data_IF_159880121362
#
_entry.id   IF_159880121362
#
_cell.length_a   1.000
_cell.length_b   1.000
_cell.length_c   1.000
_cell.angle_alpha   90.00
_cell.angle_beta   90.00
_cell.angle_gamma   90.00
#
_symmetry.space_group_name_H-M   'P 1'
#
loop_
_entity.id
_entity.type
_entity.pdbx_description
1 polymer ?
#
# COMPACT_ATOMS: atom_id res chain seq x y z
N UNK A 1 -35.43 33.73 7.89
CA UNK A 1 -34.65 32.67 7.00
C UNK A 1 -34.86 33.37 5.24
N UNK A 2 -35.61 33.73 5.02
CA UNK A 2 -35.36 34.26 3.26
C UNK A 2 -34.31 35.07 3.12
N UNK A 3 -33.91 36.08 4.38
CA UNK A 3 -33.01 37.07 3.92
C UNK A 3 -31.75 36.57 4.27
N UNK A 4 -31.42 35.11 4.97
CA UNK A 4 -30.06 34.79 4.96
C UNK A 4 -29.71 33.84 3.60
N UNK A 5 -30.72 32.99 3.46
CA UNK A 5 -30.61 32.22 2.02
C UNK A 5 -30.24 33.25 0.72
N UNK A 6 -30.84 34.70 0.71
CA UNK A 6 -30.34 35.52 0.30
C UNK A 6 -29.09 36.24 0.35
N UNK A 7 -28.08 36.07 0.85
CA UNK A 7 -27.00 36.03 1.42
C UNK A 7 -25.79 34.77 0.51
N UNK A 8 -26.01 34.11 -0.09
CA UNK A 8 -25.46 32.87 -0.53
C UNK A 8 -24.74 31.84 0.04
N UNK A 9 -25.48 32.25 1.68
CA UNK A 9 -24.66 31.41 2.51
C UNK A 9 -25.41 29.55 3.01
N UNK A 10 -24.28 28.65 3.07
CA UNK A 10 -25.26 27.21 3.39
C UNK A 10 -25.43 27.04 4.87
N UNK A 11 -26.88 27.05 4.82
CA UNK A 11 -27.35 26.68 6.58
C UNK A 11 -27.12 25.28 6.73
N UNK A 12 -26.64 24.74 7.58
CA UNK A 12 -26.27 23.44 8.67
C UNK A 12 -27.25 23.62 9.98
N UNK A 13 -28.61 22.20 9.88
CA UNK A 13 -29.06 22.56 10.79
C UNK A 13 -28.77 20.93 11.64
N UNK A 14 -29.41 20.63 12.81
CA UNK A 14 -29.13 19.51 13.36
C UNK A 14 -30.65 18.58 12.96
N UNK A 15 -30.95 17.15 12.65
CA UNK A 15 -32.15 16.94 12.44
C UNK A 15 -33.12 16.92 14.06
N UNK A 16 -32.56 16.70 14.87
CA UNK A 16 -32.99 16.76 16.44
C UNK A 16 -33.14 15.64 17.15
N UNK A 17 -33.30 15.38 17.94
CA UNK A 17 -32.82 13.96 18.97
C UNK A 17 -34.19 13.49 19.69
N UNK A 18 -35.25 13.51 19.23
CA UNK A 18 -36.88 13.16 19.61
C UNK A 18 -37.11 11.68 19.12
N UNK A 19 -36.33 11.25 17.97
CA UNK A 19 -37.12 9.91 17.72
C UNK A 19 -37.57 9.02 18.47
N UNK A 20 -36.94 8.79 19.67
CA UNK A 20 -37.80 8.31 20.56
C UNK A 20 -38.83 8.13 21.30
N UNK A 21 -39.71 9.76 20.94
CA UNK A 21 -40.89 10.18 21.53
C UNK A 21 -41.49 10.01 20.38
N UNK A 22 -43.21 9.22 21.36
CA UNK A 22 -43.92 9.01 20.03
C UNK A 22 -44.74 10.10 19.42
N UNK A 23 -44.87 10.01 18.17
CA UNK A 23 -44.78 10.81 16.70
C UNK A 23 -43.80 11.66 16.12
N UNK A 24 -42.45 11.30 16.75
CA UNK A 24 -41.51 12.52 16.71
C UNK A 24 -40.60 12.23 15.85
N UNK A 25 -40.75 10.90 15.14
CA UNK A 25 -39.45 10.34 14.48
C UNK A 25 -39.29 11.19 13.63
N UNK A 26 -40.15 11.78 12.38
CA UNK A 26 -39.61 12.60 11.49
C UNK A 26 -39.23 13.62 11.79
N UNK A 27 -38.28 14.78 11.26
CA UNK A 27 -37.99 15.90 11.24
C UNK A 27 -39.39 17.13 11.38
N UNK A 28 -39.22 17.39 12.32
CA UNK A 28 -40.39 18.17 13.10
C UNK A 28 -39.96 19.63 13.92
N UNK A 29 -38.60 19.94 13.47
CA UNK A 29 -38.54 20.89 14.50
C UNK A 29 -37.25 22.07 13.99
N UNK A 30 -38.16 23.67 13.80
CA UNK A 30 -37.58 24.59 12.94
C UNK A 30 -35.96 24.61 13.54
N UNK A 31 -35.18 24.89 12.84
CA UNK A 31 -35.41 25.05 11.51
C UNK A 31 -35.30 24.00 10.51
N UNK A 32 -35.24 22.86 11.05
CA UNK A 32 -34.79 21.37 9.81
C UNK A 32 -36.08 21.53 9.29
N UNK A 33 -37.54 21.23 9.75
CA UNK A 33 -38.31 21.34 9.15
C UNK A 33 -38.46 22.03 8.08
N UNK A 34 -38.16 22.94 7.78
CA UNK A 34 -38.14 24.16 6.66
C UNK A 34 -37.62 23.43 5.44
N UNK A 35 -36.68 22.38 5.41
CA UNK A 35 -35.83 21.80 4.79
C UNK A 35 -36.43 21.55 3.61
N UNK A 36 -36.40 21.17 2.10
CA UNK A 36 -36.79 21.31 0.96
C UNK A 36 -36.21 22.06 -0.35
N UNK A 37 -36.80 21.40 -1.47
CA UNK A 37 -36.26 21.88 -2.88
C UNK A 37 -35.89 23.26 -2.32
N UNK A 38 -36.83 24.21 -2.34
CA UNK A 38 -36.66 25.26 -1.99
C UNK A 38 -35.64 26.23 -1.31
N UNK A 39 -35.64 25.68 -0.03
CA UNK A 39 -35.09 25.75 1.14
C UNK A 39 -34.00 24.85 1.07
N UNK A 40 -33.04 25.27 0.21
CA UNK A 40 -31.68 24.53 0.25
C UNK A 40 -30.83 24.56 2.25
N UNK A 41 -31.87 23.69 3.01
CA UNK A 41 -30.94 23.49 4.03
C UNK A 41 -30.66 22.42 4.37
N UNK A 42 -29.29 22.03 5.12
CA UNK A 42 -28.66 20.70 5.16
C UNK A 42 -28.72 20.56 6.52
N UNK A 43 -29.86 19.52 6.16
CA UNK A 43 -30.57 18.84 7.91
C UNK A 43 -29.27 17.29 8.14
N UNK A 44 -28.96 17.49 9.18
CA UNK A 44 -27.75 16.65 9.73
C UNK A 44 -28.44 15.28 10.89
N UNK A 45 -28.29 13.80 10.38
CA UNK A 45 -28.49 13.39 11.44
C UNK A 45 -27.56 12.55 12.18
N UNK A 46 -27.62 11.77 13.20
CA UNK A 46 -26.76 10.98 14.68
C UNK A 46 -26.60 10.07 13.92
N UNK A 47 -25.26 9.47 13.81
CA UNK A 47 -24.90 8.25 13.56
C UNK A 47 -23.70 7.52 14.79
N UNK A 48 -23.77 6.59 15.05
CA UNK A 48 -22.86 5.76 16.22
C UNK A 48 -21.21 6.01 15.18
N UNK A 49 -20.43 5.21 15.97
CA UNK A 49 -19.44 4.67 15.43
C UNK A 49 -18.78 3.70 14.20
N UNK A 50 -20.07 2.87 14.30
CA UNK A 50 -20.51 1.48 13.38
C UNK A 50 -21.18 2.40 12.14
N UNK A 51 -21.61 3.95 12.53
CA UNK A 51 -22.35 4.17 11.07
C UNK A 51 -23.85 4.05 11.21
N UNK A 52 -23.73 3.13 11.98
CA UNK A 52 -25.94 3.12 12.09
C UNK A 52 -26.04 4.69 12.71
N UNK A 53 -27.62 4.52 12.26
CA UNK A 53 -28.04 6.06 12.55
C UNK A 53 -28.58 5.83 13.65
N UNK A 54 -28.50 6.78 15.03
CA UNK A 54 -28.18 6.86 16.09
C UNK A 54 -30.05 7.02 16.63
N UNK A 55 -30.38 5.99 17.62
CA UNK A 55 -31.67 5.50 17.56
C UNK A 55 -32.78 6.65 18.16
N UNK A 56 -31.87 7.70 18.72
CA UNK A 56 -32.59 8.73 19.08
C UNK A 56 -32.64 10.18 17.98
N UNK A 57 -32.10 10.12 16.85
CA UNK A 57 -31.94 10.98 15.59
C UNK A 57 -33.42 11.10 14.69
N UNK A 58 -33.66 12.39 14.68
CA UNK A 58 -35.29 12.68 13.77
C UNK A 58 -34.67 11.76 12.42
N UNK A 59 -35.28 11.36 11.42
CA UNK A 59 -35.19 11.31 9.95
C UNK A 59 -36.47 11.02 9.44
N UNK A 60 -36.21 11.47 8.16
CA UNK A 60 -37.47 11.85 6.89
C UNK A 60 -36.28 11.79 5.45
N UNK A 61 -36.71 10.81 4.60
CA UNK A 61 -35.87 11.00 3.81
C UNK A 61 -35.77 12.08 2.45
N UNK A 62 -36.58 12.92 2.44
CA UNK A 62 -37.22 14.24 1.83
C UNK A 62 -35.77 15.28 2.11
N UNK A 63 -35.76 15.57 3.83
CA UNK A 63 -35.50 16.47 4.26
C UNK A 63 -33.95 16.35 4.62
N UNK A 64 -33.62 15.01 5.07
CA UNK A 64 -32.46 14.51 5.66
C UNK A 64 -31.54 15.22 4.49
N UNK A 65 -29.73 15.32 4.82
CA UNK A 65 -29.36 15.53 3.79
C UNK A 65 -27.86 14.89 3.71
N UNK A 66 -27.72 14.18 5.19
CA UNK A 66 -26.45 13.05 5.32
C UNK A 66 -26.90 13.26 7.13
N UNK A 67 -25.38 12.08 7.27
CA UNK A 67 -24.94 11.69 9.18
C UNK A 67 -23.87 11.66 9.02
N UNK A 68 -23.74 12.80 10.32
CA UNK A 68 -22.26 12.06 11.02
C UNK A 68 -22.46 11.57 12.36
N UNK A 69 -20.94 11.79 13.22
CA UNK A 69 -20.83 11.25 13.97
C UNK A 69 -21.66 11.84 15.47
N UNK A 70 -22.27 11.47 15.67
CA UNK A 70 -23.23 12.10 16.85
C UNK A 70 -23.41 11.67 18.37
N UNK A 71 -22.71 10.46 18.43
CA UNK A 71 -22.59 9.68 20.00
C UNK A 71 -21.02 9.44 20.58
N UNK A 72 -20.91 9.63 21.38
CA UNK A 72 -19.97 9.66 22.53
C UNK A 72 -18.53 10.90 22.23
N UNK A 73 -19.36 12.21 21.90
CA UNK A 73 -18.30 13.09 20.85
C UNK A 73 -17.22 13.41 21.90
N UNK A 74 -16.13 13.91 21.73
CA UNK A 74 -15.42 15.04 22.35
C UNK A 74 -15.30 16.16 21.72
N UNK A 75 -15.26 17.20 22.58
CA UNK A 75 -15.30 18.35 21.85
C UNK A 75 -15.08 19.45 23.10
N UNK A 76 -14.65 20.67 22.85
CA UNK A 76 -14.80 21.77 23.76
C UNK A 76 -15.85 22.48 23.95
N UNK A 77 -16.17 22.62 25.68
CA UNK A 77 -16.93 23.40 26.11
C UNK A 77 -16.81 24.48 26.56
N UNK A 78 -17.40 24.93 27.90
CA UNK A 78 -16.70 26.74 28.24
C UNK A 78 -15.48 26.22 28.73
N UNK A 79 -15.61 25.37 28.96
CA UNK A 79 -13.83 25.48 29.47
C UNK A 79 -12.59 24.91 29.01
N UNK A 80 -11.38 25.02 29.25
CA UNK A 80 -10.08 24.75 28.44
C UNK A 80 -9.78 23.13 28.20
N UNK A 81 -10.68 22.71 29.07
CA UNK A 81 -10.45 21.22 28.95
C UNK A 81 -11.70 20.57 28.22
N UNK A 82 -11.13 19.33 27.15
CA UNK A 82 -12.27 19.22 26.29
C UNK A 82 -13.67 17.84 27.24
N UNK A 83 -14.86 17.96 26.73
CA UNK A 83 -15.23 17.16 27.41
C UNK A 83 -15.98 15.92 26.82
N UNK A 84 -15.83 14.48 26.71
CA UNK A 84 -15.83 13.42 26.20
C UNK A 84 -17.76 13.29 26.59
N UNK A 85 -18.28 12.33 25.47
CA UNK A 85 -19.24 11.69 25.92
C UNK A 85 -20.50 12.81 25.38
N UNK A 86 -20.31 13.80 24.47
CA UNK A 86 -21.26 14.84 23.82
C UNK A 86 -21.94 13.89 22.56
N UNK A 87 -23.69 13.59 22.95
CA UNK A 87 -24.19 12.87 22.21
C UNK A 87 -25.36 13.93 21.72
N UNK A 88 -25.96 13.77 20.61
CA UNK A 88 -26.67 14.47 19.64
C UNK A 88 -26.34 14.56 18.45
N UNK A 89 -27.32 15.20 17.51
CA UNK A 89 -27.46 16.04 15.98
C UNK A 89 -26.75 16.96 15.91
N UNK A 90 -26.39 17.83 17.46
CA UNK A 90 -25.64 19.04 17.41
C UNK A 90 -24.75 18.81 16.69
N UNK A 91 -23.77 18.02 17.28
CA UNK A 91 -22.32 17.47 17.06
C UNK A 91 -22.19 17.20 15.83
N UNK A 92 -23.10 15.90 15.39
CA UNK A 92 -23.29 15.57 14.07
C UNK A 92 -23.08 17.30 12.86
N UNK A 93 -24.06 17.70 12.87
CA UNK A 93 -24.25 19.28 12.35
C UNK A 93 -23.16 19.92 12.21
N UNK A 94 -21.87 20.34 13.27
CA UNK A 94 -20.85 20.56 13.80
C UNK A 94 -19.63 20.08 12.93
N UNK A 95 -19.79 19.28 12.58
CA UNK A 95 -18.50 18.27 11.84
C UNK A 95 -19.39 18.18 10.40
N UNK A 96 -20.63 18.47 10.28
CA UNK A 96 -21.05 18.43 8.39
C UNK A 96 -20.37 20.16 8.03
N UNK A 97 -20.90 20.90 9.11
CA UNK A 97 -20.58 22.58 9.03
C UNK A 97 -19.21 22.60 8.68
N UNK A 98 -17.49 22.38 9.60
CA UNK A 98 -16.57 22.39 9.59
C UNK A 98 -16.52 21.69 8.73
N UNK A 99 -17.01 20.09 7.87
CA UNK A 99 -16.78 20.00 6.40
C UNK A 99 -16.95 20.64 5.58
N UNK A 100 -17.82 21.23 5.20
CA UNK A 100 -18.40 22.51 4.16
C UNK A 100 -17.11 23.70 4.22
N UNK A 101 -16.85 24.08 5.27
CA UNK A 101 -15.86 24.79 5.54
C UNK A 101 -14.22 24.60 4.79
N UNK A 102 -14.02 23.54 4.92
CA UNK A 102 -12.87 22.66 4.42
C UNK A 102 -13.17 22.90 2.99
N UNK A 103 -14.19 22.43 2.26
CA UNK A 103 -14.32 22.03 1.04
C UNK A 103 -14.28 23.24 0.13
N UNK A 104 -14.97 24.47 1.23
CA UNK A 104 -15.15 26.11 0.66
C UNK A 104 -14.09 26.69 0.83
N UNK A 105 -12.63 26.25 1.27
CA UNK A 105 -10.99 26.70 1.36
C UNK A 105 -10.91 26.20 0.45
N UNK A 106 -10.96 25.16 -0.50
CA UNK A 106 -9.92 24.84 -1.73
C UNK A 106 -9.70 26.14 -2.77
N UNK A 107 -8.13 25.85 -3.42
CA UNK A 107 -8.50 27.16 -4.43
C UNK A 107 -9.25 26.96 -5.60
N UNK A 108 -9.56 25.69 -5.74
CA UNK A 108 -10.81 25.10 -7.22
C UNK A 108 -11.47 24.53 -6.05
N UNK A 109 -13.07 24.64 -5.73
CA UNK A 109 -13.94 24.19 -4.36
C UNK A 109 -14.50 23.47 -5.49
N UNK A 110 -14.74 21.98 -4.70
CA UNK A 110 -15.30 21.06 -6.30
C UNK A 110 -16.72 21.32 -5.66
N UNK A 111 -17.19 22.19 -5.90
CA UNK A 111 -18.73 22.77 -5.28
C UNK A 111 -18.85 23.84 -6.61
N UNK A 112 -19.83 23.57 -7.24
CA UNK A 112 -20.20 24.74 -8.37
C UNK A 112 -20.43 26.25 -7.40
N UNK A 113 -19.91 27.33 -7.21
CA UNK A 113 -19.28 28.23 -6.71
C UNK A 113 -20.03 29.50 -7.54
N UNK A 114 -21.32 29.16 -8.60
CA UNK A 114 -21.84 30.80 -8.80
C UNK A 114 -22.94 31.15 -8.18
N UNK A 115 -22.83 33.22 -8.44
CA UNK A 115 -23.29 33.39 -7.60
C UNK A 115 -24.82 33.22 -6.86
N UNK A 116 -25.19 32.87 -5.43
CA UNK A 116 -26.89 33.04 -5.77
C UNK A 116 -27.31 31.89 -5.65
N UNK A 117 -26.39 30.53 -5.89
CA UNK A 117 -27.22 28.97 -6.12
C UNK A 117 -26.01 28.10 -5.08
N UNK A 118 -25.35 28.89 -4.46
CA UNK A 118 -24.17 28.32 -3.12
C UNK A 118 -24.91 27.56 -2.23
N UNK A 119 -25.60 27.93 -1.46
CA UNK A 119 -26.34 26.75 -0.50
C UNK A 119 -27.31 25.47 -1.31
N UNK A 120 -27.86 25.73 -2.44
CA UNK A 120 -28.09 24.77 -3.15
C UNK A 120 -27.21 23.65 -3.79
N UNK A 121 -26.17 24.75 -4.16
CA UNK A 121 -25.17 23.31 -4.77
C UNK A 121 -24.48 22.65 -3.57
N UNK A 122 -23.96 23.24 -2.55
CA UNK A 122 -23.31 22.72 -1.46
C UNK A 122 -24.34 21.91 -1.25
N UNK A 123 -25.46 21.82 -0.58
CA UNK A 123 -26.48 21.02 0.06
C UNK A 123 -26.53 19.53 -0.66
N UNK A 124 -26.48 19.75 -2.32
CA UNK A 124 -26.71 18.63 -3.52
C UNK A 124 -25.56 18.08 -3.27
N UNK A 125 -24.20 18.89 -2.88
CA UNK A 125 -23.12 17.74 -2.46
C UNK A 125 -22.94 17.32 -1.85
N UNK A 126 -23.19 17.86 -0.74
CA UNK A 126 -23.19 16.81 0.84
C UNK A 126 -24.56 15.53 0.63
N UNK A 127 -25.30 16.09 -0.27
CA UNK A 127 -26.45 14.80 -0.39
C UNK A 127 -26.39 13.78 -1.42
N UNK A 128 -25.48 14.17 -2.74
CA UNK A 128 -25.98 13.01 -3.17
C UNK A 128 -24.29 13.21 -4.19
N UNK A 129 -23.32 13.71 -3.63
CA UNK A 129 -22.15 13.17 -4.47
C UNK A 129 -21.69 12.26 -3.58
N UNK A 130 -20.92 11.19 -4.35
CA UNK A 130 -20.31 10.20 -3.18
C UNK A 130 -19.08 10.69 -2.83
N UNK A 131 -17.92 11.80 -3.45
CA UNK A 131 -16.93 12.52 -2.74
C UNK A 131 -17.33 12.95 -1.56
N UNK A 132 -18.62 13.18 -0.93
CA UNK A 132 -19.16 14.09 0.23
C UNK A 132 -19.63 12.97 1.62
N UNK A 133 -19.95 11.55 0.89
CA UNK A 133 -20.47 10.28 2.09
C UNK A 133 -20.62 9.33 1.12
N UNK A 134 -20.85 8.72 1.84
CA UNK A 134 -21.34 7.42 1.53
C UNK A 134 -22.56 6.60 2.49
N UNK A 135 -23.46 5.66 2.41
CA UNK A 135 -24.05 4.52 3.20
C UNK A 135 -23.69 3.90 3.88
N UNK A 136 -23.46 4.01 4.80
CA UNK A 136 -22.82 3.26 5.63
C UNK A 136 -23.29 1.68 6.51
N UNK A 137 -24.89 2.17 6.76
CA UNK A 137 -26.38 1.20 6.95
C UNK A 137 -27.42 2.04 6.16
N UNK A 138 -27.98 0.93 6.16
CA UNK A 138 -29.52 1.25 5.44
C UNK A 138 -29.71 2.29 5.65
N UNK A 139 -30.06 3.50 4.68
CA UNK A 139 -30.47 5.03 4.89
C UNK A 139 -30.02 5.87 5.79
N UNK A 140 -28.43 5.68 6.21
CA UNK A 140 -27.74 5.92 6.90
C UNK A 140 -26.65 6.35 6.00
N UNK A 141 -26.46 7.14 5.30
CA UNK A 141 -25.29 8.43 4.70
C UNK A 141 -24.69 8.93 5.55
N UNK A 142 -23.38 8.60 5.74
CA UNK A 142 -22.25 9.20 6.31
C UNK A 142 -21.15 10.62 5.86
N UNK A 143 -21.18 11.37 6.20
CA UNK A 143 -20.40 12.62 5.98
C UNK A 143 -18.96 12.20 5.35
N UNK A 144 -18.33 12.26 4.46
CA UNK A 144 -16.88 12.36 4.14
C UNK A 144 -16.20 13.18 4.05
N UNK A 145 -14.61 12.92 4.57
CA UNK A 145 -13.88 14.17 3.93
C UNK A 145 -13.01 14.07 3.09
N UNK A 146 -12.88 13.33 1.87
CA UNK A 146 -12.15 12.67 0.79
C UNK A 146 -10.93 11.67 1.29
N UNK A 147 -10.54 11.60 2.29
CA UNK A 147 -9.71 11.22 3.01
C UNK A 147 -8.99 9.60 2.49
N UNK A 148 -8.48 8.97 1.58
CA UNK A 148 -8.61 7.43 1.22
C UNK A 148 -7.88 6.60 2.72
N UNK A 149 -7.82 5.90 2.30
CA UNK A 149 -6.69 4.83 2.93
C UNK A 149 -5.41 5.26 2.54
N UNK A 150 -4.42 5.74 0.96
CA UNK A 150 -3.70 6.06 0.51
C UNK A 150 -3.43 7.35 1.48
N UNK A 151 -4.26 8.12 1.80
CA UNK A 151 -3.65 9.62 2.79
C UNK A 151 -3.75 8.99 3.86
N UNK A 152 -3.36 7.98 4.65
CA UNK A 152 -3.27 7.42 5.68
C UNK A 152 -1.74 7.12 6.18
N UNK A 153 -0.92 7.89 6.40
CA UNK A 153 0.57 7.53 6.03
C UNK A 153 0.98 6.16 7.44
N UNK A 154 -0.10 6.10 8.34
CA UNK A 154 0.42 4.95 9.10
C UNK A 154 -0.23 3.35 9.08
N UNK A 155 -1.02 3.51 7.81
CA UNK A 155 -1.46 2.02 7.41
C UNK A 155 -0.23 1.11 7.01
N UNK A 156 1.31 1.83 6.56
CA UNK A 156 2.04 1.09 6.22
C UNK A 156 2.87 1.50 6.85
N UNK A 157 4.70 0.25 6.62
CA UNK A 157 5.78 0.46 7.00
C UNK A 157 6.86 0.20 5.87
N UNK A 158 7.28 0.44 5.75
CA UNK A 158 8.50 0.35 4.21
C UNK A 158 9.53 -0.34 5.52
N UNK A 159 10.14 -1.47 4.77
CA UNK A 159 11.16 -1.37 5.88
C UNK A 159 12.77 -0.99 4.98
N UNK A 160 12.47 -0.41 3.63
CA UNK A 160 13.63 0.37 3.36
C UNK A 160 14.61 -0.41 2.64
N UNK A 161 15.73 0.36 2.15
CA UNK A 161 16.61 -1.15 1.40
C UNK A 161 18.00 -0.74 2.97
N UNK A 162 17.29 0.16 4.49
CA UNK A 162 18.59 0.02 5.69
C UNK A 162 19.39 -0.15 5.98
N UNK A 163 19.86 0.89 6.39
CA UNK A 163 21.20 0.60 6.85
C UNK A 163 22.05 -0.22 7.99
N UNK A 164 21.07 -1.53 7.99
CA UNK A 164 21.23 -2.56 8.95
C UNK A 164 22.85 -3.14 8.81
N UNK A 165 23.31 -3.74 9.90
CA UNK A 165 24.44 -4.59 10.01
C UNK A 165 24.41 -5.87 8.30
N UNK A 166 23.13 -5.89 8.32
CA UNK A 166 22.99 -6.48 6.86
C UNK A 166 22.20 -6.08 5.96
N UNK A 167 22.19 -5.96 4.63
CA UNK A 167 21.52 -5.45 4.01
C UNK A 167 20.05 -6.43 3.70
N UNK A 168 18.91 -6.24 3.41
CA UNK A 168 17.26 -6.93 3.10
C UNK A 168 17.31 -6.95 1.88
N UNK A 169 17.08 -7.31 0.32
CA UNK A 169 16.93 -6.92 -0.60
C UNK A 169 16.56 -7.56 -2.00
N UNK A 170 15.05 -7.83 -2.52
CA UNK A 170 15.15 -8.63 -3.72
C UNK A 170 15.06 -7.36 -4.69
N UNK A 171 15.11 -8.12 -6.36
CA UNK A 171 14.84 -7.51 -7.54
C UNK A 171 13.10 -7.37 -7.25
N UNK A 172 12.92 -5.96 -8.12
CA UNK A 172 11.13 -6.06 -8.34
C UNK A 172 10.32 -7.32 -8.97
N UNK A 173 11.31 -7.49 -9.88
CA UNK A 173 10.70 -8.52 -10.90
C UNK A 173 10.39 -10.18 -10.15
N UNK A 174 11.36 -10.65 -8.86
CA UNK A 174 10.93 -11.72 -8.24
C UNK A 174 9.39 -11.59 -7.37
N UNK A 175 9.38 -9.85 -7.16
CA UNK A 175 7.91 -9.49 -6.12
C UNK A 175 7.17 -9.96 -7.03
N UNK A 176 6.95 -9.30 -8.00
CA UNK A 176 5.92 -8.81 -9.35
C UNK A 176 5.49 -10.54 -10.14
N UNK A 177 6.68 -11.25 -9.73
CA UNK A 177 6.26 -12.99 -10.40
C UNK A 177 5.54 -13.34 -9.29
N UNK A 178 6.09 -13.17 -7.97
CA UNK A 178 5.41 -14.24 -6.79
C UNK A 178 4.22 -13.54 -6.71
N UNK A 179 3.89 -12.26 -6.33
CA UNK A 179 2.28 -12.05 -6.14
C UNK A 179 1.64 -12.20 -7.23
N UNK A 180 1.95 -11.53 -8.15
CA UNK A 180 0.76 -11.51 -10.01
C UNK A 180 0.70 -13.09 -10.39
N UNK A 181 1.41 -13.41 -10.11
CA UNK A 181 1.39 -15.35 -10.54
C UNK A 181 0.94 -15.96 -9.69
N UNK A 182 2.13 -16.13 -8.87
CA UNK A 182 0.85 -16.97 -7.48
C UNK A 182 0.22 -16.60 -6.16
N UNK A 183 0.84 -15.49 -5.39
CA UNK A 183 0.42 -15.02 -4.15
C UNK A 183 -1.11 -14.94 -4.33
N UNK A 184 -1.51 -13.98 -5.05
CA UNK A 184 -2.70 -13.06 -5.06
C UNK A 184 -3.58 -14.04 -5.69
N UNK A 185 -2.81 -15.57 -6.94
CA UNK A 185 -4.08 -16.06 -7.14
C UNK A 185 -4.54 -16.90 -6.06
N UNK A 186 -4.11 -16.84 -4.83
CA UNK A 186 -4.36 -18.13 -4.07
C UNK A 186 -6.05 -17.72 -3.64
N UNK A 187 -6.89 -18.85 -3.28
CA UNK A 187 -8.28 -18.36 -2.27
C UNK A 187 -8.10 -17.62 -1.27
N UNK A 188 -8.69 -16.19 -1.38
CA UNK A 188 -8.51 -15.16 -0.48
C UNK A 188 -9.39 -15.62 1.00
N UNK A 189 -10.71 -16.35 0.17
CA UNK A 189 -12.23 -16.08 1.48
C UNK A 189 -12.18 -16.74 2.44
N UNK A 190 -10.81 -17.41 3.04
CA UNK A 190 -10.93 -18.67 3.82
C UNK A 190 -9.65 -18.97 4.31
N UNK A 191 -8.79 -18.47 5.15
CA UNK A 191 -7.92 -18.67 6.38
C UNK A 191 -8.00 -17.58 6.75
N UNK A 192 -7.50 -17.78 8.32
CA UNK A 192 -6.78 -16.89 9.12
C UNK A 192 -5.65 -16.53 8.68
N UNK A 193 -4.92 -16.86 8.11
CA UNK A 193 -3.60 -16.35 7.45
C UNK A 193 -3.30 -17.28 5.86
N UNK A 194 -2.80 -16.75 5.18
CA UNK A 194 -2.38 -17.53 4.08
C UNK A 194 -0.69 -17.10 4.15
N UNK A 195 0.10 -18.08 3.46
CA UNK A 195 1.72 -17.75 3.51
C UNK A 195 2.68 -18.16 2.20
N UNK A 196 3.15 -17.35 1.70
CA UNK A 196 3.95 -17.48 0.16
C UNK A 196 5.54 -17.78 0.73
N UNK A 197 6.38 -18.72 0.35
CA UNK A 197 7.47 -18.76 0.46
C UNK A 197 8.10 -19.01 -1.14
N UNK A 198 9.14 -17.93 -1.44
CA UNK A 198 9.50 -17.94 -2.71
C UNK A 198 10.96 -17.93 -2.92
N UNK A 199 11.54 -18.31 -3.82
CA UNK A 199 13.33 -18.58 -4.28
C UNK A 199 14.04 -19.16 -2.61
N UNK A 200 13.39 -20.10 -1.59
CA UNK A 200 13.90 -20.30 -0.57
C UNK A 200 15.64 -20.49 -1.05
N UNK A 201 16.63 -20.46 0.40
CA UNK A 201 17.80 -20.73 0.30
C UNK A 201 18.52 -19.79 -1.06
N UNK A 202 18.00 -18.67 -1.19
CA UNK A 202 18.10 -18.31 -2.27
C UNK A 202 18.92 -16.61 -2.16
N UNK A 203 19.54 -15.58 -2.69
CA UNK A 203 19.50 -14.44 -2.59
C UNK A 203 17.88 -13.73 -3.20
N UNK A 204 16.99 -13.90 -3.38
CA UNK A 204 16.24 -13.67 -3.78
C UNK A 204 14.64 -14.40 -2.99
N UNK A 205 15.26 -14.98 -1.40
CA UNK A 205 14.49 -15.73 -0.86
C UNK A 205 13.69 -14.67 0.31
N UNK A 206 12.30 -14.87 -0.17
CA UNK A 206 11.08 -13.77 0.12
C UNK A 206 9.36 -14.70 0.70
N UNK A 207 10.01 -14.17 1.97
CA UNK A 207 8.19 -14.78 2.57
C UNK A 207 7.05 -13.26 2.26
N UNK A 208 5.68 -13.96 1.85
CA UNK A 208 4.54 -12.91 1.70
C UNK A 208 3.56 -13.87 2.35
N UNK A 209 3.13 -12.42 3.33
CA UNK A 209 1.78 -13.42 3.81
C UNK A 209 1.21 -12.44 3.90
N UNK A 210 -1.02 -12.79 3.94
CA UNK A 210 -1.69 -12.16 4.38
C UNK A 210 -2.24 -12.64 5.67
N UNK A 211 -2.75 -12.10 6.39
CA UNK A 211 -3.40 -12.17 7.71
C UNK A 211 -4.43 -11.30 8.60
N UNK A 212 -5.77 -12.13 8.39
CA UNK A 212 -6.81 -11.87 8.94
C UNK A 212 -7.01 -11.40 10.69
N UNK A 213 -6.89 -10.04 10.74
CA UNK A 213 -6.95 -9.30 12.04
C UNK A 213 -7.66 -9.09 12.71
N UNK A 214 -9.29 -9.09 12.12
CA UNK A 214 -10.40 -8.95 12.11
C UNK A 214 -11.57 -10.07 11.94
N UNK A 215 -12.49 -10.35 12.15
CA UNK A 215 -13.55 -11.38 12.24
C UNK A 215 -14.24 -11.14 11.20
N UNK A 216 -14.55 -10.01 10.23
CA UNK A 216 -15.22 -9.74 9.50
C UNK A 216 -14.00 -8.91 8.69
N UNK A 217 -13.18 -8.68 7.83
CA UNK A 217 -12.08 -7.77 6.87
C UNK A 217 -13.11 -7.30 6.17
N UNK A 218 -12.85 -6.31 5.47
CA UNK A 218 -13.44 -5.36 4.21
C UNK A 218 -13.56 -6.39 2.76
N UNK A 219 -15.06 -6.51 2.54
CA UNK A 219 -15.07 -7.64 1.36
C UNK A 219 -14.50 -7.26 0.17
N UNK A 220 -13.76 -5.60 -0.58
CA UNK A 220 -13.15 -5.53 -0.99
C UNK A 220 -11.69 -5.90 -1.13
N UNK A 221 -11.28 -6.70 0.16
CA UNK A 221 -9.50 -7.32 0.91
C UNK A 221 -10.10 -8.79 -0.04
N UNK A 222 -10.50 -9.64 -0.39
CA UNK A 222 -10.84 -10.63 -1.02
C UNK A 222 -10.67 -10.80 -2.35
N UNK A 223 -10.60 -9.72 -3.09
CA UNK A 223 -10.34 -9.49 -4.22
C UNK A 223 -8.94 -9.74 -5.07
N UNK A 224 -8.16 -9.87 -6.19
CA UNK A 224 -6.92 -10.62 -6.27
C UNK A 224 -6.33 -9.03 -6.92
N UNK A 225 -7.44 -8.00 -7.26
CA UNK A 225 -6.74 -6.65 -7.65
C UNK A 225 -6.31 -6.43 -6.13
N UNK A 226 -6.81 -5.90 -5.21
CA UNK A 226 -6.50 -5.53 -4.20
C UNK A 226 -5.59 -5.90 -3.27
N UNK A 227 -5.19 -7.34 -3.47
CA UNK A 227 -4.03 -7.98 -3.36
C UNK A 227 -3.01 -7.36 -3.73
N UNK A 228 -3.07 -7.01 -5.41
CA UNK A 228 -1.91 -6.99 -5.88
C UNK A 228 -1.50 -5.17 -5.48
N UNK A 229 -2.40 -4.60 -5.62
CA UNK A 229 -2.23 -3.10 -4.93
C UNK A 229 -1.58 -3.14 -3.61
N UNK A 230 -2.06 -3.40 -3.00
CA UNK A 230 -1.16 -3.27 -1.62
C UNK A 230 -0.23 -4.09 -1.63
N UNK A 231 0.04 -5.13 -2.30
CA UNK A 231 1.54 -6.03 -1.96
C UNK A 231 2.58 -5.38 -3.35
N UNK A 232 2.61 -5.28 -4.46
CA UNK A 232 2.87 -4.89 -5.51
C UNK A 232 2.79 -3.08 -5.77
N UNK A 233 1.81 -3.11 -5.66
CA UNK A 233 1.71 -1.14 -5.75
C UNK A 233 2.44 -0.41 -4.44
N UNK A 234 1.55 -1.00 -3.15
CA UNK A 234 2.26 -0.49 -2.18
C UNK A 234 3.26 -0.74 -1.41
N UNK A 235 3.64 -1.91 -0.82
CA UNK A 235 4.81 -2.49 0.00
C UNK A 235 5.71 -2.86 -0.77
N UNK A 236 5.79 -2.99 -2.32
CA UNK A 236 6.92 -2.90 -3.42
C UNK A 236 7.47 -1.58 -4.15
N UNK A 237 6.28 -1.02 -4.63
CA UNK A 237 6.58 0.04 -5.69
C UNK A 237 6.42 1.17 -4.74
N UNK A 238 5.38 1.47 -3.80
CA UNK A 238 5.27 2.31 -3.32
C UNK A 238 6.32 2.75 -1.75
N UNK A 239 7.21 1.59 -1.69
CA UNK A 239 8.16 1.61 -0.76
C UNK A 239 9.62 1.90 -0.95
N UNK A 240 9.72 2.71 -2.24
CA UNK A 240 11.05 2.97 -3.05
C UNK A 240 11.92 3.82 -1.60
N UNK A 241 13.60 3.77 -1.49
CA UNK A 241 14.21 4.38 -0.95
C UNK A 241 14.92 4.88 -2.28
N UNK A 242 15.33 6.57 -1.07
CA UNK A 242 15.88 7.76 -2.00
C UNK A 242 17.22 7.04 -2.10
N UNK A 243 17.67 7.43 -3.84
CA UNK A 243 19.29 6.51 -3.86
C UNK A 243 19.18 4.96 -4.03
N UNK A 244 18.19 4.72 -5.19
CA UNK A 244 17.98 2.79 -5.38
C UNK A 244 18.34 2.56 -7.07
N UNK A 245 19.26 2.78 -7.39
CA UNK A 245 19.57 2.51 -9.09
C UNK A 245 19.53 1.34 -9.60
N UNK A 246 19.57 0.32 -8.43
CA UNK A 246 18.69 -0.94 -9.22
C UNK A 246 17.17 -1.55 -8.89
N UNK A 247 16.96 -0.33 -8.50
CA UNK A 247 14.98 -0.48 -8.26
C UNK A 247 15.15 -1.69 -7.09
N UNK A 248 15.63 -2.02 -6.14
CA UNK A 248 15.95 -3.48 -4.76
C UNK A 248 14.59 -2.71 -4.13
N UNK A 249 14.17 -3.60 -3.42
CA UNK A 249 13.06 -3.99 -2.85
C UNK A 249 13.35 -4.59 -1.61
N UNK A 250 13.10 -4.21 -0.23
CA UNK A 250 12.67 -4.79 0.62
C UNK A 250 11.96 -5.06 1.51
N UNK A 251 10.74 -4.76 0.74
CA UNK A 251 9.33 -5.15 1.20
C UNK A 251 9.07 -3.94 2.24
N UNK A 252 8.15 -4.42 3.25
CA UNK A 252 7.51 -4.29 4.54
C UNK A 252 5.78 -4.75 5.14
N UNK A 253 5.10 -4.18 5.30
CA UNK A 253 4.18 -4.57 6.57
C UNK A 253 3.27 -3.54 5.95
N UNK A 254 1.88 -3.59 5.67
CA UNK A 254 0.79 -2.76 5.43
C UNK A 254 -0.26 -3.65 6.17
N UNK A 255 -1.61 -2.66 6.99
CA UNK A 255 -2.66 -3.44 7.81
C UNK A 255 -3.91 -2.73 7.44
N UNK A 256 -5.05 -3.02 6.52
CA UNK A 256 -5.99 -2.05 6.01
C UNK A 256 -7.17 -2.83 5.70
N UNK A 257 -8.18 -2.87 5.74
CA UNK A 257 -9.46 -2.87 5.65
C UNK A 257 -9.68 -4.37 6.53
N UNK A 258 -8.91 -4.75 7.50
CA UNK A 258 -8.63 -5.85 8.51
C UNK A 258 -7.78 -6.88 8.11
N UNK A 259 -6.76 -6.96 7.24
CA UNK A 259 -5.89 -7.42 6.61
C UNK A 259 -4.58 -7.13 7.02
N UNK A 260 -3.98 -7.88 7.41
CA UNK A 260 -2.08 -7.14 7.41
C UNK A 260 -1.34 -7.90 6.21
N UNK A 261 -0.66 -7.35 5.67
CA UNK A 261 0.08 -7.43 4.35
C UNK A 261 1.40 -7.37 5.02
N UNK A 262 1.98 -8.67 4.72
CA UNK A 262 3.57 -8.48 4.82
C UNK A 262 4.33 -8.81 4.14
N UNK A 263 5.67 -7.85 3.54
CA UNK A 263 6.92 -8.86 2.52
C UNK A 263 8.16 -8.83 3.24
N UNK A 264 8.22 -9.94 3.82
CA UNK A 264 9.68 -10.20 4.50
C UNK A 264 10.87 -10.85 3.51
N UNK A 265 11.90 -9.88 3.28
CA UNK A 265 13.17 -10.62 2.52
C UNK A 265 14.00 -11.13 3.32
N UNK A 266 14.54 -12.68 3.24
CA UNK A 266 15.14 -13.25 4.05
C UNK A 266 16.39 -13.20 4.10
N UNK A 267 17.19 -13.40 3.01
CA UNK A 267 18.68 -13.71 2.89
C UNK A 267 19.19 -11.75 3.42
N UNK A 268 20.44 -11.99 3.84
CA UNK A 268 21.19 -11.00 3.80
C UNK A 268 22.02 -10.97 2.51
N UNK A 269 22.28 -10.10 2.25
CA UNK A 269 22.84 -9.52 0.99
C UNK A 269 24.14 -8.14 1.56
N UNK A 270 24.52 -8.10 0.15
CA UNK A 270 25.74 -7.18 0.10
C UNK A 270 25.27 -5.84 0.32
N UNK A 271 25.86 -4.83 0.36
CA UNK A 271 25.44 -3.04 0.13
C UNK A 271 25.14 -3.14 -1.40
N UNK A 272 23.48 -2.57 -1.10
CA UNK A 272 23.07 -2.49 -2.58
C UNK A 272 23.46 -1.20 -3.77
N UNK A 273 24.17 -0.17 -3.07
CA UNK A 273 24.79 0.49 -3.28
C UNK A 273 25.90 0.72 -3.76
N UNK A 274 26.88 -0.50 -3.71
CA UNK A 274 28.35 -0.53 -4.19
C UNK A 274 27.95 -0.74 -6.20
N UNK A 275 29.51 -0.33 -5.97
CA UNK A 275 29.31 -0.19 -7.89
C UNK A 275 29.42 -1.59 -8.01
N UNK A 276 28.50 -1.82 -9.44
CA UNK A 276 28.54 -2.83 -10.21
C UNK A 276 29.82 -3.82 -10.17
N UNK A 277 30.66 -3.24 -10.35
CA UNK A 277 32.19 -3.98 -10.46
C UNK A 277 32.79 -4.35 -8.95
N UNK A 278 32.23 -3.91 -8.24
CA UNK A 278 32.41 -4.88 -6.77
C UNK A 278 31.80 -5.57 -6.27
N UNK A 279 32.42 -6.47 -5.70
CA UNK A 279 31.93 -8.14 -5.91
C UNK A 279 31.34 -8.90 -6.59
N UNK A 280 31.88 -8.61 -7.85
CA UNK A 280 32.08 -9.63 -9.23
C UNK A 280 33.33 -9.48 -9.14
N UNK A 281 33.66 -10.94 -10.10
CA UNK A 281 34.91 -11.54 -10.30
C UNK A 281 35.54 -12.93 -11.27
N UNK A 282 36.23 -12.97 -11.37
CA UNK A 282 36.96 -14.02 -11.97
C UNK A 282 38.18 -14.44 -12.18
N UNK A 283 38.87 -15.80 -11.49
CA UNK A 283 40.42 -16.02 -11.22
C UNK A 283 40.12 -17.83 -12.23
N UNK A 284 41.16 -17.74 -12.90
CA UNK A 284 41.54 -18.86 -13.39
C UNK A 284 42.71 -19.73 -13.11
N UNK A 285 43.25 -21.03 -13.57
CA UNK A 285 44.07 -21.44 -13.02
C UNK A 285 44.29 -22.72 -14.24
N UNK A 286 45.83 -22.56 -14.42
CA UNK A 286 45.99 -23.78 -15.51
C UNK A 286 46.13 -24.84 -14.66
N UNK A 287 45.80 -26.46 -15.54
CA UNK A 287 46.56 -27.07 -15.45
C UNK A 287 46.91 -28.21 -16.61
N UNK A 288 47.51 -29.02 -16.66
CA UNK A 288 48.28 -29.38 -17.80
C UNK A 288 47.05 -30.10 -19.14
N UNK A 289 45.73 -30.63 -18.49
CA UNK A 289 44.89 -30.63 -19.21
C UNK A 289 43.36 -30.11 -19.20
N UNK A 290 43.55 -29.02 -18.40
CA UNK A 290 42.59 -28.58 -18.14
C UNK A 290 42.49 -27.18 -17.62
N UNK A 291 41.53 -25.65 -17.51
CA UNK A 291 41.19 -24.84 -17.04
C UNK A 291 40.50 -24.97 -15.90
N UNK A 292 40.82 -24.41 -14.34
CA UNK A 292 40.21 -24.52 -13.21
C UNK A 292 39.77 -22.80 -13.52
N UNK A 293 38.37 -22.47 -13.06
CA UNK A 293 37.78 -21.43 -12.96
C UNK A 293 36.97 -21.39 -11.12
N UNK A 294 37.67 -20.04 -10.90
CA UNK A 294 36.48 -19.52 -9.95
C UNK A 294 35.49 -18.11 -10.37
N UNK A 295 34.24 -17.93 -10.35
CA UNK A 295 33.67 -17.18 -10.75
C UNK A 295 32.55 -16.44 -9.35
N UNK A 296 32.63 -15.36 -9.45
CA UNK A 296 31.68 -14.61 -8.10
C UNK A 296 31.16 -13.47 -8.78
N UNK A 297 29.91 -13.46 -8.28
CA UNK A 297 29.35 -12.10 -8.29
C UNK A 297 28.54 -11.38 -7.85
N UNK A 298 27.83 -10.15 -7.23
CA UNK A 298 27.15 -9.58 -6.66
C UNK A 298 25.79 -9.18 -7.77
N UNK A 299 24.42 -8.82 -7.13
CA UNK A 299 23.09 -8.61 -7.86
C UNK A 299 23.07 -9.36 -8.92
N UNK A 300 23.72 -10.22 -9.51
CA UNK A 300 22.91 -11.65 -10.26
C UNK A 300 22.86 -12.70 -10.18
N UNK A 301 22.34 -13.63 -10.84
CA UNK A 301 22.57 -14.73 -10.94
C UNK A 301 21.54 -15.39 -9.30
N UNK A 302 20.95 -14.64 -8.54
CA UNK A 302 20.35 -14.24 -7.13
C UNK A 302 19.74 -15.21 -7.13
N UNK A 303 18.59 -16.27 -7.79
CA UNK A 303 17.94 -17.20 -7.67
C UNK A 303 18.17 -18.56 -7.94
N UNK A 304 18.95 -18.85 -9.19
CA UNK A 304 19.19 -20.20 -10.00
C UNK A 304 20.04 -21.13 -9.72
N UNK A 305 20.32 -20.66 -8.09
CA UNK A 305 21.67 -21.41 -7.79
C UNK A 305 22.41 -21.78 -9.24
N UNK A 306 23.11 -20.62 -9.83
CA UNK A 306 23.70 -20.83 -10.82
C UNK A 306 23.59 -21.65 -12.37
N UNK A 307 22.50 -21.94 -12.24
CA UNK A 307 21.44 -23.16 -13.30
C UNK A 307 21.65 -22.37 -14.39
N UNK A 308 21.76 -20.80 -14.90
CA UNK A 308 21.45 -20.54 -15.90
C UNK A 308 23.32 -20.13 -16.56
N UNK A 309 23.95 -19.65 -15.38
CA UNK A 309 25.39 -20.05 -15.84
C UNK A 309 26.04 -21.40 -16.63
N UNK A 310 25.73 -22.01 -15.59
CA UNK A 310 25.86 -23.44 -16.03
C UNK A 310 25.24 -24.17 -17.46
N UNK A 311 24.32 -23.44 -17.98
CA UNK A 311 24.06 -23.63 -19.00
C UNK A 311 24.92 -23.35 -20.47
N UNK A 312 24.88 -21.63 -20.41
CA UNK A 312 25.39 -21.14 -20.94
C UNK A 312 27.33 -21.73 -21.37
N UNK A 313 27.87 -21.88 -19.72
CA UNK A 313 29.40 -22.96 -19.94
C UNK A 313 29.30 -24.05 -20.88
N UNK A 314 28.09 -24.89 -20.64
CA UNK A 314 27.81 -25.77 -21.60
C UNK A 314 28.67 -25.58 -23.41
N UNK A 315 28.29 -24.52 -23.75
CA UNK A 315 29.43 -24.23 -24.80
C UNK A 315 31.20 -24.58 -25.07
N UNK A 316 31.23 -24.04 -23.32
CA UNK A 316 33.04 -23.19 -23.23
C UNK A 316 33.36 -24.66 -22.34
N UNK A 317 33.00 -25.70 -23.36
CA UNK A 317 33.71 -27.45 -23.18
C UNK A 317 33.59 -27.35 -21.47
N UNK A 318 32.48 -27.66 -20.99
CA UNK A 318 32.49 -27.64 -19.40
C UNK A 318 32.63 -28.67 -19.21
N UNK A 319 33.62 -29.53 -18.55
CA UNK A 319 34.02 -30.44 -17.62
C UNK A 319 32.34 -31.45 -16.75
N UNK A 320 32.10 -32.44 -17.01
CA UNK A 320 30.97 -32.82 -16.60
C UNK A 320 31.53 -33.28 -15.35
N UNK A 321 30.29 -32.94 -14.61
CA UNK A 321 30.08 -32.71 -13.08
C UNK A 321 31.44 -32.31 -12.12
N UNK A 322 32.29 -31.06 -12.90
CA UNK A 322 32.73 -30.10 -12.38
C UNK A 322 32.56 -29.03 -11.67
N UNK A 323 30.80 -29.03 -12.40
CA UNK A 323 30.18 -27.21 -11.73
C UNK A 323 29.89 -27.48 -10.11
N UNK A 324 30.32 -26.48 -9.54
CA UNK A 324 29.30 -26.07 -8.34
C UNK A 324 29.15 -24.49 -7.65
N UNK A 325 28.10 -24.18 -6.95
CA UNK A 325 27.89 -23.35 -6.83
C UNK A 325 26.89 -22.90 -5.53
N UNK A 326 27.29 -21.65 -4.76
CA UNK A 326 27.03 -21.10 -3.52
C UNK A 326 26.73 -20.06 -3.20
N UNK A 327 25.86 -20.04 -2.41
CA UNK A 327 25.22 -18.15 -2.25
C UNK A 327 26.27 -18.17 -0.70
N UNK A 328 26.71 -16.96 -0.95
CA UNK A 328 27.48 -16.76 0.53
C UNK A 328 28.29 -15.24 0.33
N UNK A 329 27.79 -14.44 1.68
CA UNK A 329 28.58 -13.06 1.66
C UNK A 329 30.03 -13.32 1.74
N UNK A 330 30.77 -12.88 0.90
CA UNK A 330 32.14 -12.69 1.18
C UNK A 330 33.11 -10.89 1.72
N UNK A 331 33.92 -10.60 2.08
CA UNK A 331 34.48 -9.91 1.97
C UNK A 331 35.07 -8.59 1.30
N UNK A 332 34.89 -9.07 -0.13
CA UNK A 332 35.47 -8.35 -1.58
C UNK A 332 33.78 -8.12 -2.18
N UNK A 333 32.63 -8.39 -0.97
CA UNK A 333 31.41 -7.70 -1.85
C UNK A 333 30.57 -8.46 -2.59
N UNK A 334 31.55 -9.99 -3.31
CA UNK A 334 30.57 -11.39 -3.44
C UNK A 334 29.33 -11.75 -2.68
N UNK A 335 28.63 -11.93 -3.31
CA UNK A 335 27.06 -12.87 -2.99
C UNK A 335 26.97 -14.36 -3.09
N UNK A 336 27.54 -14.49 -4.13
CA UNK A 336 27.86 -16.15 -4.38
C UNK A 336 29.44 -16.76 -5.06
N UNK A 337 29.50 -17.86 -5.13
CA UNK A 337 30.73 -18.48 -6.07
C UNK A 337 30.22 -19.60 -6.54
N UNK A 338 30.83 -19.61 -7.59
CA UNK A 338 31.17 -20.80 -9.04
C UNK A 338 32.62 -21.35 -9.07
N UNK A 339 32.50 -22.72 -9.00
CA UNK A 339 33.77 -23.43 -9.06
C UNK A 339 33.45 -24.22 -10.40
N UNK A 340 34.20 -24.50 -11.36
CA UNK A 340 34.13 -25.24 -12.52
C UNK A 340 35.43 -25.83 -13.40
N UNK A 341 35.30 -26.54 -14.23
CA UNK A 341 36.46 -27.19 -14.88
C UNK A 341 36.41 -27.08 -16.29
N UNK A 342 37.00 -26.63 -17.45
CA UNK A 342 36.67 -26.98 -18.89
C UNK A 342 37.93 -27.49 -19.50
N UNK A 343 37.58 -27.29 -20.81
CA UNK A 343 39.10 -27.67 -21.67
C UNK A 343 39.89 -26.41 -21.49
N UNK A 344 40.98 -26.30 -22.10
CA UNK A 344 42.05 -25.67 -22.13
C UNK A 344 41.72 -24.60 -23.12
N UNK A 345 41.96 -23.16 -22.87
CA UNK A 345 42.01 -21.76 -23.45
C UNK A 345 40.78 -21.12 -23.61
N UNK A 346 39.89 -21.59 -22.54
CA UNK A 346 38.29 -21.06 -22.95
C UNK A 346 38.06 -20.13 -22.09
N UNK A 347 38.93 -19.29 -21.00
CA UNK A 347 38.93 -18.46 -21.02
C UNK A 347 37.91 -17.06 -21.68
N UNK A 348 38.44 -16.96 -22.62
CA UNK A 348 37.37 -15.69 -23.24
C UNK A 348 35.17 -16.44 -23.32
N UNK A 349 35.51 -17.71 -23.52
CA UNK A 349 34.20 -18.25 -23.66
C UNK A 349 33.06 -18.18 -22.33
N UNK A 350 34.33 -18.37 -21.33
CA UNK A 350 33.65 -18.21 -19.51
C UNK A 350 33.36 -16.36 -19.51
N UNK A 351 34.28 -16.01 -19.75
CA UNK A 351 33.77 -14.36 -20.09
C UNK A 351 32.52 -13.68 -20.87
N UNK A 352 32.46 -14.47 -21.75
CA UNK A 352 31.20 -14.51 -22.13
C UNK A 352 29.66 -14.90 -21.55
N UNK A 353 29.84 -16.07 -21.75
CA UNK A 353 28.87 -16.69 -20.43
C UNK A 353 28.39 -16.22 -19.37
N UNK A 354 29.37 -15.54 -18.20
CA UNK A 354 29.35 -14.72 -17.44
C UNK A 354 28.25 -13.37 -17.77
N UNK A 355 28.53 -12.86 -18.48
CA UNK A 355 27.84 -11.61 -19.17
C UNK A 355 26.78 -11.96 -19.47
N UNK A 356 26.34 -12.95 -20.30
CA UNK A 356 25.28 -13.49 -20.87
C UNK A 356 23.72 -13.24 -19.72
N UNK A 357 24.40 -13.82 -18.71
CA UNK A 357 23.66 -14.39 -17.67
C UNK A 357 23.27 -13.29 -15.88
N UNK A 358 24.01 -11.52 -16.50
CA UNK A 358 24.43 -10.41 -15.96
C UNK A 358 25.54 -9.97 -15.34
N UNK A 359 26.75 -10.46 -15.61
CA UNK A 359 28.00 -9.79 -15.02
C UNK A 359 28.31 -8.98 -16.25
N UNK A 360 28.52 -7.49 -15.19
CA UNK A 360 28.90 -6.31 -15.89
C UNK A 360 29.40 -6.11 -17.40
N UNK A 361 29.35 -5.35 -17.97
CA UNK A 361 29.93 -4.76 -19.22
C UNK A 361 31.57 -5.43 -18.80
N UNK A 362 32.46 -5.12 -18.09
CA UNK A 362 33.64 -4.82 -17.84
C UNK A 362 34.67 -6.24 -17.10
N UNK A 363 33.26 -7.35 -17.41
CA UNK A 363 33.81 -8.43 -16.17
C UNK A 363 34.83 -8.75 -17.45
N UNK A 364 36.16 -9.57 -16.52
CA UNK A 364 37.11 -10.52 -17.34
C UNK A 364 37.46 -11.06 -16.07
N UNK A 365 38.16 -12.32 -16.72
CA UNK A 365 38.89 -13.51 -15.53
C UNK A 365 40.27 -12.88 -15.64
N UNK A 366 40.96 -12.88 -14.67
CA UNK A 366 42.41 -13.27 -14.06
C UNK A 366 43.11 -14.25 -13.97
N UNK A 367 44.46 -14.49 -14.24
CA UNK A 367 45.63 -15.85 -14.69
C UNK A 367 46.07 -15.68 -15.90
N UNK A 368 46.77 -16.47 -16.19
CA UNK A 368 48.34 -16.75 -16.76
C UNK A 368 47.25 -16.60 -18.22
N UNK A 369 47.94 -15.28 -19.42
CA UNK A 369 48.26 -15.42 -20.40
C UNK A 369 48.90 -16.28 -20.98
N UNK A 370 48.71 -17.47 -21.84
CA UNK A 370 49.87 -18.03 -22.48
C UNK A 370 50.53 -17.54 -23.27
#
# INVERSE_FOLDING_TARGET
MIKVMNLDVPIVCAAGNHARSPHRKDIDTLPASLAGKYNPIIVVGSADINGERSDFSQYNDDKISTHALGEDNTCFAESDTPTSGNTGTSSAAALVAGQIAVLLSYYEPPIDMTPGTVPENVRDYIKYNDKAGWDRALGTRMLWNGVTIADNPYFKTCNGLGPEKHWKYVTRQTLNQAITNDFCNKPLDNPSQITGYYNPKTNEDVTITATWVVPRPDPIMFKKETCVQYLLGELTDGCDAVDNPRNWKGGGVATVGGVKYTIAVQADRQDPLQDPEHGTGCDSSWKTTKDSFTVWGHGWLSADKGKALQDKLGSCHLHTNSFSFNYGLGDDGREWTAWFDTKISQRPCVEWAAKEVGAPPGFKCNGFTH
#
